data_IF_001263199571
#
_entry.id   IF_001263199571
#
_cell.length_a   1.000
_cell.length_b   1.000
_cell.length_c   1.000
_cell.angle_alpha   90.00
_cell.angle_beta   90.00
_cell.angle_gamma   90.00
#
_symmetry.space_group_name_H-M   'P 1'
#
loop_
_entity.id
_entity.type
_entity.pdbx_description
1 polymer ?
#
# COMPACT_ATOMS: atom_id res chain seq x y z
N UNK A 1 0.56 -2.24 7.89
CA UNK A 1 -0.63 -1.41 7.68
C UNK A 1 -1.44 -2.17 9.03
N UNK A 2 -1.82 -3.80 9.01
CA UNK A 2 -2.72 -3.95 10.07
C UNK A 2 -1.55 -3.57 11.49
N UNK A 3 -0.67 -3.78 11.31
CA UNK A 3 0.23 -3.40 12.78
C UNK A 3 -0.29 -1.61 13.23
N UNK A 4 0.30 -0.55 11.88
CA UNK A 4 -0.56 0.61 12.42
C UNK A 4 -2.12 0.93 12.24
N UNK A 5 -2.79 0.13 11.58
CA UNK A 5 -4.42 0.40 11.95
C UNK A 5 -5.25 -0.07 13.79
N UNK A 6 -3.93 -1.19 13.69
CA UNK A 6 -4.37 -1.87 15.31
C UNK A 6 -4.03 -0.40 16.31
N UNK A 7 -3.01 0.26 15.78
CA UNK A 7 -2.06 0.90 16.56
C UNK A 7 -3.05 2.05 16.61
N UNK A 8 -4.14 2.33 16.27
CA UNK A 8 -4.89 3.66 15.98
C UNK A 8 -5.04 4.43 14.69
N UNK A 9 -4.30 4.14 14.08
CA UNK A 9 -3.84 4.90 12.99
C UNK A 9 -4.87 4.36 11.83
N UNK A 10 -5.44 6.16 11.47
CA UNK A 10 -6.20 5.76 10.14
C UNK A 10 -5.85 4.90 8.94
N UNK A 11 -6.63 4.34 8.25
CA UNK A 11 -5.94 4.21 6.79
C UNK A 11 -6.39 4.40 6.13
N UNK A 12 -5.89 4.72 5.05
CA UNK A 12 -6.59 5.08 3.27
C UNK A 12 -6.22 3.97 2.55
N UNK A 13 -7.33 3.43 1.86
CA UNK A 13 -8.02 2.18 1.75
C UNK A 13 -9.09 2.69 0.51
N UNK A 14 -9.21 2.18 -0.65
CA UNK A 14 -10.52 1.93 -1.64
C UNK A 14 -11.61 0.70 -1.34
N UNK A 15 -11.07 -0.36 -1.06
CA UNK A 15 -11.88 -1.31 -0.89
C UNK A 15 -12.17 -2.16 -1.99
N UNK A 16 -11.63 -1.71 -2.92
CA UNK A 16 -11.71 -2.34 -4.75
C UNK A 16 -11.57 -3.66 -4.67
N UNK A 17 -10.37 -4.36 -3.68
CA UNK A 17 -10.36 -5.70 -3.76
C UNK A 17 -10.86 -6.20 -2.87
N UNK A 18 -11.84 -7.22 -2.86
CA UNK A 18 -12.08 -8.53 -1.36
C UNK A 18 -11.11 -9.27 -1.01
N UNK A 19 -11.73 -9.22 0.23
CA UNK A 19 -10.54 -10.70 1.07
C UNK A 19 -10.47 -11.70 0.50
N UNK A 20 -9.54 -12.37 0.14
CA UNK A 20 -9.59 -13.70 -0.78
C UNK A 20 -8.50 -14.95 0.06
N UNK A 21 -7.96 -16.28 -0.08
CA UNK A 21 -7.85 -17.00 0.40
C UNK A 21 -6.12 -16.89 0.96
N UNK A 22 -5.46 -16.07 -0.02
CA UNK A 22 -4.83 -15.38 0.36
C UNK A 22 -4.28 -14.29 1.35
N UNK A 23 -5.57 -13.25 1.43
CA UNK A 23 -5.89 -12.39 2.29
C UNK A 23 -7.29 -12.29 2.66
N UNK A 24 -7.36 -13.14 4.13
CA UNK A 24 -8.55 -12.93 4.12
C UNK A 24 -9.28 -12.43 4.96
N UNK A 25 -8.36 -11.13 5.56
CA UNK A 25 -9.40 -9.73 6.26
C UNK A 25 -8.86 -8.43 5.18
N UNK A 26 -9.03 -9.25 3.74
CA UNK A 26 -8.71 -7.86 2.48
C UNK A 26 -7.43 -6.83 2.28
N UNK A 27 -7.50 -6.30 1.79
CA UNK A 27 -6.51 -5.29 1.37
C UNK A 27 -6.39 -4.43 1.39
N UNK A 28 -5.04 -3.53 2.00
CA UNK A 28 -4.98 -1.96 2.08
C UNK A 28 -4.38 -1.78 0.98
N UNK A 29 -5.25 -1.56 -0.21
CA UNK A 29 -5.14 -1.04 -1.38
C UNK A 29 -5.72 0.34 -1.24
N UNK A 30 -5.00 1.70 -2.54
CA UNK A 30 -5.50 2.75 -3.05
C UNK A 30 -4.96 2.93 -4.63
N UNK A 31 -6.05 2.55 -5.04
CA UNK A 31 -5.37 2.35 -6.62
C UNK A 31 -5.12 3.19 -7.51
N UNK A 32 -5.28 4.92 -7.04
CA UNK A 32 -4.59 5.96 -7.42
C UNK A 32 -3.15 6.06 -6.70
N UNK A 33 -2.47 5.40 -6.09
CA UNK A 33 -0.97 5.09 -5.56
C UNK A 33 -0.22 4.61 -7.12
N UNK A 34 -0.94 3.66 -7.92
CA UNK A 34 -0.14 3.16 -9.19
C UNK A 34 -0.42 4.63 -9.84
N UNK A 35 -1.35 4.98 -10.43
CA UNK A 35 -0.89 6.60 -11.17
C UNK A 35 0.00 7.97 -10.40
N UNK A 36 0.96 7.76 -9.54
CA UNK A 36 1.67 8.76 -9.49
C UNK A 36 2.59 8.99 -10.21
N UNK A 37 3.12 8.31 -10.81
CA UNK A 37 4.16 8.37 -11.93
C UNK A 37 3.77 8.68 -12.90
N UNK A 38 2.38 9.35 -12.97
CA UNK A 38 1.46 9.84 -14.17
C UNK A 38 1.01 11.06 -13.78
N UNK A 39 1.01 11.75 -12.08
CA UNK A 39 1.25 12.90 -12.00
C UNK A 39 0.01 12.78 -11.19
N UNK A 40 -1.28 11.63 -10.87
CA UNK A 40 -1.83 11.78 -10.21
C UNK A 40 -2.31 11.63 -8.19
N UNK A 41 -1.59 13.26 -7.98
CA UNK A 41 -0.94 13.19 -6.81
C UNK A 41 -2.19 14.21 -6.07
N UNK A 42 -3.54 14.48 -6.49
CA UNK A 42 -4.32 15.91 -5.41
C UNK A 42 -5.17 14.47 -4.59
N UNK A 43 -4.77 13.46 -4.74
CA UNK A 43 -5.40 12.92 -3.02
C UNK A 43 -4.40 13.06 -2.06
N UNK A 44 -3.21 13.13 -2.16
CA UNK A 44 -2.31 13.30 -0.85
C UNK A 44 -2.44 14.36 -0.11
N UNK A 45 -3.35 15.56 -0.58
CA UNK A 45 -3.33 17.00 0.51
C UNK A 45 -4.79 16.42 1.22
N UNK A 46 -5.54 15.48 0.85
CA UNK A 46 -6.66 15.03 1.28
C UNK A 46 -6.70 14.09 2.65
N UNK A 47 -5.13 13.03 2.17
CA UNK A 47 -4.11 11.89 3.11
C UNK A 47 -3.82 12.21 4.37
N UNK A 48 -3.84 13.79 5.08
CA UNK A 48 -3.10 14.44 5.94
C UNK A 48 -3.84 13.18 7.10
N UNK A 49 -2.60 13.05 8.00
CA UNK A 49 -3.16 12.46 9.55
C UNK A 49 -3.54 10.57 8.86
N UNK A 50 -3.38 10.32 7.85
CA UNK A 50 -4.01 8.80 7.50
C UNK A 50 -2.42 8.17 6.98
N UNK A 51 -2.71 7.28 7.01
CA UNK A 51 -1.55 6.06 6.35
C UNK A 51 -1.97 5.52 5.30
N UNK A 52 -1.03 5.90 4.13
CA UNK A 52 -1.33 5.29 2.70
C UNK A 52 -0.38 4.30 2.39
N UNK A 53 -0.48 3.02 2.24
CA UNK A 53 0.44 2.08 1.28
C UNK A 53 1.24 2.64 -0.28
N UNK A 54 2.44 3.03 -0.47
CA UNK A 54 3.17 3.38 -1.52
C UNK A 54 3.95 2.28 -1.77
N UNK A 55 4.11 2.18 -2.90
CA UNK A 55 5.27 1.23 -3.63
C UNK A 55 6.21 2.15 -3.93
N UNK A 56 7.31 1.17 -3.13
CA UNK A 56 8.84 2.12 -3.15
C UNK A 56 9.42 2.82 -3.90
N UNK A 57 9.11 2.37 -5.34
CA UNK A 57 9.71 2.64 -6.14
C UNK A 57 8.40 4.12 -7.11
N UNK A 58 7.40 4.56 -6.50
CA UNK A 58 6.43 5.31 -6.77
C UNK A 58 6.66 6.51 -5.36
N UNK A 59 7.50 6.27 -4.69
CA UNK A 59 8.00 7.15 -3.07
C UNK A 59 8.41 8.86 -4.02
N UNK A 60 9.20 8.81 -5.05
CA UNK A 60 9.50 9.83 -5.38
C UNK A 60 8.63 10.84 -6.44
N UNK A 61 7.79 10.32 -6.47
CA UNK A 61 6.60 10.98 -7.25
C UNK A 61 5.70 11.57 -6.35
N UNK A 62 5.75 11.40 -5.02
CA UNK A 62 5.14 11.86 -4.06
C UNK A 62 5.34 13.86 -4.10
N UNK A 63 4.24 14.39 -3.82
CA UNK A 63 4.62 15.76 -3.89
C UNK A 63 5.52 16.54 -2.81
N UNK A 64 6.70 17.22 -3.07
CA UNK A 64 7.43 17.39 -2.38
C UNK A 64 6.93 18.83 -1.48
N UNK A 65 6.15 19.34 -1.72
CA UNK A 65 5.47 20.20 -0.65
C UNK A 65 4.64 19.83 0.43
N UNK A 66 4.45 18.67 1.10
CA UNK A 66 4.21 18.18 2.00
C UNK A 66 4.80 17.44 3.07
N UNK A 67 4.61 17.05 3.96
CA UNK A 67 5.94 16.80 5.61
C UNK A 67 5.21 14.95 5.17
N UNK A 68 5.92 13.52 4.98
CA UNK A 68 5.68 12.78 5.37
C UNK A 68 6.64 11.61 6.52
N UNK A 69 5.90 10.55 6.78
CA UNK A 69 6.93 9.92 7.96
C UNK A 69 6.59 8.52 6.86
N UNK A 70 8.29 8.46 6.96
CA UNK A 70 8.03 7.17 5.84
C UNK A 70 8.71 5.75 6.77
N UNK A 71 7.86 4.69 6.78
CA UNK A 71 8.06 3.49 7.59
C UNK A 71 8.70 2.66 5.89
N UNK A 72 9.83 2.57 5.72
CA UNK A 72 10.27 1.10 4.86
C UNK A 72 10.28 0.02 5.25
N UNK A 73 9.19 -0.87 4.46
CA UNK A 73 9.97 -2.73 5.24
C UNK A 73 10.38 -3.10 4.21
N UNK A 74 11.06 -4.10 4.64
CA UNK A 74 12.24 -4.72 3.79
C UNK A 74 11.69 -6.29 4.73
N UNK A 75 12.07 -7.05 3.62
CA UNK A 75 11.79 -8.84 3.39
C UNK A 75 12.83 -9.29 2.60
N UNK A 76 12.89 -10.59 3.15
CA UNK A 76 14.46 -11.37 2.37
C UNK A 76 13.10 -11.86 1.23
N UNK A 77 14.12 -11.46 0.16
CA UNK A 77 13.95 -11.87 -1.00
C UNK A 77 13.33 -12.85 -1.52
N UNK A 78 13.75 -14.41 -0.66
CA UNK A 78 13.43 -15.48 -1.12
C UNK A 78 12.09 -15.72 -0.40
N UNK A 79 11.85 -14.96 0.70
CA UNK A 79 10.33 -15.01 1.26
C UNK A 79 9.56 -14.32 0.58
N UNK A 80 10.10 -13.48 -0.45
CA UNK A 80 8.97 -12.60 -1.34
C UNK A 80 8.44 -13.50 -2.55
N UNK A 81 9.50 -14.22 -2.91
CA UNK A 81 9.32 -15.30 -3.96
C UNK A 81 8.72 -16.31 -4.07
N UNK A 82 8.66 -16.93 -2.73
CA UNK A 82 7.95 -17.78 -2.20
C UNK A 82 6.09 -17.67 -1.63
N UNK A 83 6.45 -16.53 -1.19
CA UNK A 83 4.77 -15.73 -0.83
C UNK A 83 4.29 -15.88 -2.51
N UNK A 84 4.85 -14.93 -3.54
CA UNK A 84 4.10 -14.69 -4.57
C UNK A 84 4.03 -15.78 -5.81
N UNK A 85 5.12 -17.15 -5.30
CA UNK A 85 4.66 -18.03 -6.02
C UNK A 85 3.47 -18.76 -5.74
N UNK A 86 3.01 -19.01 -3.84
CA UNK A 86 1.59 -19.50 -3.48
C UNK A 86 0.75 -18.58 -3.89
N UNK A 87 0.42 -17.25 -3.85
CA UNK A 87 -0.50 -16.26 -4.71
C UNK A 87 -0.49 -16.56 -6.08
N UNK A 88 0.18 -17.28 -6.88
CA UNK A 88 0.09 -17.25 -8.53
C UNK A 88 -0.55 -18.93 -8.37
N UNK A 89 -0.36 -19.78 -7.54
CA UNK A 89 -0.90 -21.17 -7.63
C UNK A 89 -2.83 -20.76 -7.46
N UNK A 90 -2.90 -20.16 -6.63
CA UNK A 90 -4.18 -19.90 -6.41
C UNK A 90 -4.85 -18.89 -7.44
N UNK A 91 -4.39 -18.32 -8.15
CA UNK A 91 -4.97 -17.53 -9.59
C UNK A 91 -5.24 -18.14 -11.22
N UNK A 92 -4.36 -19.17 -10.63
CA UNK A 92 -3.93 -20.45 -11.87
C UNK A 92 -5.52 -20.91 -11.63
#
# INVERSE_FOLDING_TARGET
MKMLEAGGLPVLIDGRRSADRDNPEGYYEFERVKALDKGDTGWVADAHGQVVKVISALLEFLPADQSYRVIFMHRQIEEVLRSQRKMLEHRG
#
